data_IF_009786449166
#
_entry.id   IF_009786449166
#
_cell.length_a   1.000
_cell.length_b   1.000
_cell.length_c   1.000
_cell.angle_alpha   90.00
_cell.angle_beta   90.00
_cell.angle_gamma   90.00
#
_symmetry.space_group_name_H-M   'P 1'
#
loop_
_entity.id
_entity.type
_entity.pdbx_description
1 polymer ?
#
# COMPACT_ATOMS: atom_id res chain seq x y z
N UNK A 1 6.41 12.63 -13.38
CA UNK A 1 6.13 11.69 -13.44
C UNK A 1 5.52 10.56 -13.62
N UNK A 2 4.32 10.56 -12.66
CA UNK A 2 2.91 10.17 -12.45
C UNK A 2 1.79 11.28 -13.02
N UNK A 3 1.19 11.40 -13.89
CA UNK A 3 0.18 11.95 -14.30
C UNK A 3 -1.14 11.60 -14.48
N UNK A 4 -2.67 11.91 -13.98
CA UNK A 4 -3.76 11.67 -14.14
C UNK A 4 -5.03 12.23 -14.03
N UNK A 5 -5.56 12.59 -14.91
CA UNK A 5 -6.44 13.16 -15.49
C UNK A 5 -7.83 12.99 -15.55
N UNK A 6 -8.92 12.83 -14.84
CA UNK A 6 -10.14 12.54 -14.92
C UNK A 6 -10.17 11.13 -15.52
N UNK A 7 -9.27 10.18 -14.64
CA UNK A 7 -9.55 8.74 -15.10
C UNK A 7 -10.91 8.18 -14.34
N UNK A 8 -11.19 7.06 -15.45
CA UNK A 8 -12.62 5.97 -15.60
C UNK A 8 -11.92 5.14 -16.10
N UNK A 9 -12.29 4.03 -15.03
CA UNK A 9 -12.66 2.53 -15.70
C UNK A 9 -13.46 2.08 -14.80
N UNK A 10 -14.22 1.86 -16.01
CA UNK A 10 -15.57 1.36 -15.68
C UNK A 10 -15.44 -0.47 -16.44
N UNK A 11 -16.47 -1.44 -15.99
CA UNK A 11 -16.62 -2.81 -16.24
C UNK A 11 -18.12 -3.21 -16.79
N UNK A 12 -17.69 -3.64 -18.15
CA UNK A 12 -19.33 -4.31 -18.41
C UNK A 12 -19.33 -5.59 -17.98
N UNK A 13 -20.06 -5.86 -16.81
CA UNK A 13 -20.20 -7.22 -16.22
C UNK A 13 -21.67 -7.99 -16.57
N UNK A 14 -21.38 -9.60 -17.44
CA UNK A 14 -22.85 -9.91 -17.27
C UNK A 14 -23.47 -10.05 -16.40
N UNK A 15 -24.91 -10.10 -16.36
CA UNK A 15 -25.80 -10.32 -15.20
C UNK A 15 -26.41 -11.49 -15.59
N UNK A 16 -26.26 -12.74 -15.06
CA UNK A 16 -26.29 -13.58 -15.02
C UNK A 16 -28.17 -14.24 -13.98
N UNK A 17 -28.74 -14.01 -14.80
CA UNK A 17 -30.09 -14.29 -13.93
C UNK A 17 -30.12 -15.78 -13.87
N UNK A 18 -30.53 -16.61 -12.66
CA UNK A 18 -30.35 -17.91 -11.91
C UNK A 18 -31.45 -18.38 -13.14
N UNK A 19 -31.25 -19.93 -13.60
CA UNK A 19 -32.17 -20.83 -14.04
C UNK A 19 -32.06 -21.12 -15.42
N UNK A 20 -32.75 -22.31 -15.99
CA UNK A 20 -32.15 -22.72 -17.42
C UNK A 20 -33.21 -21.55 -18.35
N UNK A 21 -34.37 -21.51 -17.94
CA UNK A 21 -34.63 -20.55 -19.14
C UNK A 21 -33.92 -19.18 -19.04
N UNK A 22 -33.54 -18.59 -18.21
CA UNK A 22 -33.17 -17.41 -18.14
C UNK A 22 -31.55 -17.67 -18.91
N UNK A 23 -30.99 -18.58 -18.40
CA UNK A 23 -29.77 -19.36 -19.66
C UNK A 23 -29.92 -19.17 -21.09
N UNK A 24 -31.07 -19.64 -21.24
CA UNK A 24 -31.19 -19.79 -22.95
C UNK A 24 -31.38 -18.31 -23.48
N UNK A 25 -32.90 -17.75 -22.69
CA UNK A 25 -33.10 -16.38 -22.96
C UNK A 25 -30.93 -15.46 -22.87
N UNK A 26 -30.82 -15.67 -22.44
CA UNK A 26 -29.21 -15.00 -22.18
C UNK A 26 -28.37 -15.17 -23.62
N UNK A 27 -28.49 -15.83 -24.45
CA UNK A 27 -28.26 -16.19 -25.66
C UNK A 27 -28.00 -14.57 -26.38
N UNK A 28 -29.44 -14.78 -26.23
CA UNK A 28 -30.05 -13.74 -27.64
C UNK A 28 -29.91 -12.11 -27.16
N UNK A 29 -30.49 -12.32 -25.68
CA UNK A 29 -30.51 -10.73 -24.96
C UNK A 29 -29.67 -11.04 -23.47
N UNK A 30 -28.22 -10.40 -23.91
CA UNK A 30 -27.39 -10.06 -22.73
C UNK A 30 -27.39 -8.53 -21.82
N UNK A 31 -28.10 -8.50 -20.91
CA UNK A 31 -28.05 -7.55 -20.09
C UNK A 31 -26.52 -7.46 -19.01
N UNK A 32 -25.92 -6.47 -19.21
CA UNK A 32 -24.64 -5.57 -19.29
C UNK A 32 -25.11 -5.02 -17.74
N UNK A 33 -24.21 -5.10 -16.43
CA UNK A 33 -24.31 -4.00 -15.50
C UNK A 33 -22.50 -2.95 -15.65
N UNK A 34 -22.87 -1.92 -15.34
CA UNK A 34 -21.37 -0.87 -15.64
C UNK A 34 -21.21 -1.08 -13.81
N UNK A 35 -19.89 -1.81 -13.99
CA UNK A 35 -19.22 -1.79 -12.75
C UNK A 35 -18.26 -0.30 -12.93
N UNK A 36 -18.58 0.84 -11.71
CA UNK A 36 -17.86 1.70 -11.99
C UNK A 36 -16.67 1.40 -11.39
N UNK A 37 -15.34 1.30 -11.23
CA UNK A 37 -14.17 0.74 -10.50
C UNK A 37 -13.25 2.32 -10.36
N UNK A 38 -13.40 2.59 -11.43
CA UNK A 38 -12.62 4.17 -11.08
C UNK A 38 -13.52 4.96 -11.99
N UNK A 39 -13.74 6.44 -11.09
CA UNK A 39 -14.79 6.96 -11.53
C UNK A 39 -14.35 8.37 -11.57
N UNK A 40 -13.64 9.19 -12.37
CA UNK A 40 -12.90 10.47 -12.15
C UNK A 40 -11.92 10.93 -11.20
N UNK A 41 -10.97 10.45 -11.28
CA UNK A 41 -9.83 10.92 -10.24
C UNK A 41 -8.87 11.62 -11.03
N UNK A 42 -7.93 12.43 -10.30
CA UNK A 42 -6.97 13.13 -10.64
C UNK A 42 -6.01 13.36 -9.77
N UNK A 43 -5.12 12.97 -10.03
CA UNK A 43 -4.09 13.80 -8.97
C UNK A 43 -2.32 13.29 -9.64
N UNK A 44 -1.30 13.71 -9.38
CA UNK A 44 -0.22 13.96 -9.81
C UNK A 44 1.29 13.55 -8.37
N UNK A 45 1.99 12.23 -9.02
CA UNK A 45 2.94 12.02 -7.89
C UNK A 45 4.40 12.48 -8.70
N UNK A 46 5.56 13.33 -7.72
CA UNK A 46 6.50 13.65 -8.64
C UNK A 46 7.52 12.64 -8.34
N UNK A 47 8.99 12.76 -9.05
CA UNK A 47 9.73 11.85 -8.92
C UNK A 47 10.09 11.41 -7.78
N UNK A 48 11.17 10.27 -7.32
CA UNK A 48 11.18 10.15 -5.77
C UNK A 48 10.32 10.07 -4.80
N UNK A 49 8.80 10.36 -5.17
CA UNK A 49 7.58 10.70 -3.75
C UNK A 49 7.70 9.17 -3.55
N UNK A 50 7.13 8.90 -1.89
CA UNK A 50 6.73 7.57 -1.71
C UNK A 50 5.33 7.82 -1.26
N UNK A 51 4.55 7.27 -2.04
CA UNK A 51 2.83 7.74 -1.95
C UNK A 51 2.24 6.60 -1.28
N UNK A 52 1.26 6.65 -0.22
CA UNK A 52 0.42 5.66 0.19
C UNK A 52 -0.97 5.80 -0.86
N UNK A 53 -1.87 4.61 -1.21
CA UNK A 53 -2.53 4.85 -1.96
C UNK A 53 -3.71 3.40 -1.52
N UNK A 54 -4.35 4.71 -0.44
CA UNK A 54 -5.04 4.09 0.56
C UNK A 54 -7.20 4.14 -0.30
N UNK A 55 -7.47 3.34 0.89
CA UNK A 55 -9.46 3.06 0.69
C UNK A 55 -9.98 1.61 1.14
N UNK A 56 -10.55 1.46 0.81
CA UNK A 56 -11.27 0.28 1.73
C UNK A 56 -11.05 -0.95 0.38
N UNK A 57 -11.81 -2.11 0.69
CA UNK A 57 -11.79 -2.95 -0.54
C UNK A 57 -12.63 -3.16 -1.50
N UNK A 58 -12.08 -3.19 -3.15
CA UNK A 58 -13.63 -2.35 -3.95
C UNK A 58 -13.33 -1.33 -4.31
N UNK A 59 -12.68 -0.26 -3.47
CA UNK A 59 -12.44 1.36 -3.78
C UNK A 59 -11.41 1.92 -5.07
N UNK A 60 -10.99 0.49 -5.45
CA UNK A 60 -10.55 0.98 -7.08
C UNK A 60 -8.56 0.77 -7.10
N UNK A 61 -8.29 0.65 -5.88
CA UNK A 61 -6.35 0.57 -5.90
C UNK A 61 -6.14 -0.01 -6.74
N UNK A 62 -6.12 -1.76 -7.01
CA UNK A 62 -5.70 -2.40 -7.71
C UNK A 62 -5.95 -2.27 -9.40
N UNK A 63 -7.20 -1.43 -9.68
CA UNK A 63 -7.33 -1.53 -10.75
C UNK A 63 -6.45 -0.03 -11.32
N UNK A 64 -6.72 0.99 -10.66
CA UNK A 64 -6.06 2.32 -10.99
C UNK A 64 -4.26 1.62 -11.05
N UNK A 65 -3.95 0.55 -10.12
CA UNK A 65 -2.18 0.49 -10.47
C UNK A 65 -2.27 -0.22 -11.94
N UNK A 66 -3.31 -1.29 -12.28
CA UNK A 66 -2.96 -1.81 -13.38
C UNK A 66 -3.25 -1.10 -14.74
N UNK A 67 -4.11 0.07 -14.22
CA UNK A 67 -4.51 1.24 -15.40
C UNK A 67 -2.82 2.41 -15.58
N UNK A 68 -2.16 2.32 -14.45
CA UNK A 68 -0.99 3.01 -14.67
C UNK A 68 0.53 1.95 -14.84
N UNK A 69 0.29 0.62 -15.07
CA UNK A 69 0.92 -0.25 -15.15
C UNK A 69 0.86 -0.60 -16.54
N UNK A 70 0.26 0.11 -17.37
CA UNK A 70 -0.46 -0.65 -18.96
C UNK A 70 -1.24 -2.21 -18.90
N UNK A 71 -1.51 -2.33 -17.87
CA UNK A 71 -1.96 -3.92 -18.16
C UNK A 71 -4.24 -3.61 -18.40
N UNK A 72 -4.25 -2.49 -17.94
CA UNK A 72 -5.80 -1.75 -18.27
C UNK A 72 -5.56 -0.62 -19.18
N UNK A 73 -6.58 -0.46 -20.01
CA UNK A 73 -6.98 0.71 -21.23
C UNK A 73 -7.92 1.16 -19.70
N UNK A 74 -7.64 2.82 -19.51
CA UNK A 74 -9.18 3.22 -19.16
C UNK A 74 -10.34 3.36 -19.82
N UNK A 75 -11.23 3.45 -19.59
CA UNK A 75 -12.40 3.96 -20.42
C UNK A 75 -12.54 5.73 -20.55
N UNK A 76 -11.84 6.62 -19.88
CA UNK A 76 -11.60 8.12 -20.28
C UNK A 76 -10.80 8.61 -19.26
N UNK A 77 -10.49 9.47 -19.58
CA UNK A 77 -9.50 10.41 -18.81
C UNK A 77 -7.94 10.45 -19.73
N UNK A 78 -7.00 10.95 -19.02
CA UNK A 78 -5.37 10.43 -19.78
C UNK A 78 -4.41 10.44 -18.67
N UNK A 79 -3.97 9.18 -18.70
CA UNK A 79 -2.87 9.04 -17.77
C UNK A 79 -1.17 8.67 -18.47
N UNK A 80 -0.61 9.49 -18.05
CA UNK A 80 1.06 9.68 -18.56
C UNK A 80 1.86 9.16 -17.01
N UNK A 81 3.04 8.23 -17.34
CA UNK A 81 3.76 7.52 -16.16
C UNK A 81 5.01 7.41 -17.23
N UNK A 82 5.84 8.29 -16.96
CA UNK A 82 7.32 8.83 -17.10
C UNK A 82 7.60 8.82 -18.37
N UNK A 83 6.17 9.69 -18.47
CA UNK A 83 6.10 10.60 -19.73
C UNK A 83 5.52 9.82 -20.92
N UNK A 84 5.23 8.84 -20.55
CA UNK A 84 4.43 7.93 -21.50
C UNK A 84 3.33 7.43 -21.36
N UNK A 85 2.41 6.97 -22.38
CA UNK A 85 0.67 6.39 -21.77
C UNK A 85 0.98 5.36 -21.73
N UNK A 86 0.17 4.76 -20.59
CA UNK A 86 0.49 3.14 -19.59
C UNK A 86 0.01 2.39 -20.91
N UNK A 87 -1.35 2.32 -21.51
CA UNK A 87 -1.80 2.00 -22.66
C UNK A 87 -1.35 1.33 -23.61
N UNK A 88 -0.18 2.42 -24.40
CA UNK A 88 0.36 1.88 -25.30
C UNK A 88 1.38 1.05 -25.09
N UNK A 89 2.05 0.39 -23.94
CA UNK A 89 3.05 -0.37 -23.54
C UNK A 89 4.09 -0.58 -24.41
N UNK A 90 4.67 0.87 -24.61
CA UNK A 90 5.92 1.33 -25.15
C UNK A 90 6.92 0.24 -24.16
N UNK A 91 8.32 -0.38 -24.70
CA UNK A 91 8.99 -0.87 -24.56
C UNK A 91 9.56 -0.05 -23.65
N UNK A 92 10.32 1.43 -24.20
CA UNK A 92 10.78 2.53 -23.16
C UNK A 92 10.05 2.74 -22.06
N UNK A 93 8.53 2.90 -21.94
CA UNK A 93 7.72 2.77 -20.48
C UNK A 93 8.08 1.42 -19.36
N UNK A 94 7.66 0.53 -19.98
CA UNK A 94 7.66 -1.25 -19.50
C UNK A 94 9.40 -1.38 -18.85
N UNK A 95 10.46 -0.71 -19.33
CA UNK A 95 11.84 -0.86 -18.96
C UNK A 95 11.96 0.19 -17.54
N UNK A 96 11.10 1.23 -17.20
CA UNK A 96 10.88 2.51 -16.49
C UNK A 96 9.84 2.09 -14.99
N UNK A 97 9.24 0.66 -15.34
CA UNK A 97 8.24 0.51 -14.30
C UNK A 97 8.24 -0.75 -13.48
N UNK A 98 7.57 -0.63 -12.96
CA UNK A 98 7.91 -2.40 -12.30
C UNK A 98 6.21 -2.60 -11.92
N UNK A 99 5.41 -3.52 -11.37
CA UNK A 99 4.60 -3.60 -10.89
C UNK A 99 4.43 -5.32 -9.74
N UNK A 100 4.66 -5.09 -8.31
CA UNK A 100 4.95 -6.13 -7.37
C UNK A 100 2.79 -6.35 -6.88
N UNK A 101 2.58 -7.43 -6.97
CA UNK A 101 1.77 -7.64 -6.45
C UNK A 101 1.62 -8.97 -5.33
N UNK A 102 1.74 -8.83 -4.07
CA UNK A 102 1.80 -9.42 -2.94
C UNK A 102 1.02 -11.00 -3.17
N UNK A 103 0.19 -10.73 -3.33
CA UNK A 103 -1.48 -12.17 -3.90
C UNK A 103 -0.62 -12.64 -5.06
N UNK A 104 -0.11 -12.05 -5.82
CA UNK A 104 0.62 -12.95 -7.64
C UNK A 104 2.01 -13.39 -7.37
N UNK A 105 2.24 -14.40 -7.88
CA UNK A 105 3.55 -14.95 -8.24
C UNK A 105 4.02 -14.75 -9.40
N UNK A 106 5.36 -13.90 -9.84
CA UNK A 106 6.08 -13.56 -10.53
C UNK A 106 7.36 -14.86 -10.74
N UNK A 107 7.57 -15.72 -9.93
CA UNK A 107 8.51 -16.62 -10.07
C UNK A 107 8.29 -17.70 -10.62
N UNK A 108 8.56 -18.03 -11.34
CA UNK A 108 8.37 -19.94 -11.23
C UNK A 108 8.27 -20.80 -10.67
N UNK A 109 7.15 -21.60 -10.33
CA UNK A 109 7.31 -22.18 -8.95
C UNK A 109 7.99 -23.58 -8.75
N UNK A 110 8.59 -24.32 -10.00
CA UNK A 110 9.07 -25.43 -10.29
C UNK A 110 10.86 -25.04 -9.61
N UNK A 111 11.14 -23.99 -10.07
CA UNK A 111 12.35 -24.00 -10.95
C UNK A 111 13.00 -22.79 -10.03
N UNK A 112 14.36 -22.65 -9.17
CA UNK A 112 14.40 -21.51 -8.30
C UNK A 112 14.71 -20.25 -8.89
N UNK A 113 14.76 -19.10 -8.32
CA UNK A 113 14.83 -17.95 -8.42
C UNK A 113 15.81 -17.35 -9.21
N UNK A 114 16.88 -17.98 -9.99
CA UNK A 114 17.63 -17.82 -10.55
C UNK A 114 17.48 -18.24 -11.72
N UNK A 115 16.73 -18.85 -12.08
CA UNK A 115 15.90 -19.15 -13.66
C UNK A 115 15.02 -17.83 -14.41
N UNK A 116 14.42 -17.52 -13.10
CA UNK A 116 13.77 -16.08 -13.29
C UNK A 116 14.26 -14.94 -13.55
N UNK A 117 15.48 -14.95 -12.72
CA UNK A 117 16.32 -13.51 -12.67
C UNK A 117 17.27 -13.90 -14.28
N UNK A 118 17.95 -15.06 -14.45
CA UNK A 118 18.00 -15.03 -16.13
C UNK A 118 16.82 -15.09 -17.48
N UNK A 119 15.66 -15.26 -16.94
CA UNK A 119 14.56 -15.15 -18.18
C UNK A 119 14.18 -13.08 -18.02
N UNK A 120 14.09 -12.66 -16.99
CA UNK A 120 13.94 -11.44 -16.95
C UNK A 120 14.95 -10.63 -17.43
N UNK A 121 16.35 -10.98 -17.33
CA UNK A 121 17.69 -10.15 -17.60
C UNK A 121 17.81 -10.39 -19.36
N UNK A 122 16.86 -11.60 -20.39
CA UNK A 122 17.47 -11.80 -21.37
C UNK A 122 15.89 -11.14 -22.08
N UNK A 123 14.53 -10.91 -21.51
CA UNK A 123 13.45 -10.12 -21.73
C UNK A 123 13.71 -8.85 -21.59
N UNK A 124 14.33 -8.02 -20.38
CA UNK A 124 14.81 -6.81 -21.00
C UNK A 124 16.07 -6.60 -21.42
N UNK A 125 16.51 -7.38 -22.14
CA UNK A 125 17.77 -7.34 -22.93
C UNK A 125 18.89 -6.73 -22.05
N UNK A 126 19.01 -6.86 -20.95
CA UNK A 126 20.21 -6.26 -19.99
C UNK A 126 21.49 -6.96 -20.33
N UNK A 127 22.47 -5.96 -19.88
CA UNK A 127 23.70 -6.60 -20.03
C UNK A 127 24.36 -7.50 -18.29
N UNK A 128 24.85 -8.61 -19.28
CA UNK A 128 25.13 -9.81 -18.65
C UNK A 128 26.43 -9.28 -17.05
N UNK A 129 26.99 -8.27 -17.11
CA UNK A 129 28.22 -7.54 -15.97
C UNK A 129 27.10 -6.76 -15.19
N UNK A 130 26.32 -5.90 -15.94
CA UNK A 130 25.40 -5.18 -15.47
C UNK A 130 24.12 -5.72 -14.24
N UNK A 131 23.56 -6.60 -15.22
CA UNK A 131 22.82 -7.68 -14.24
C UNK A 131 23.09 -8.52 -13.01
N UNK A 132 24.49 -8.85 -13.51
CA UNK A 132 25.47 -9.84 -12.20
C UNK A 132 25.50 -8.71 -11.09
N UNK A 133 25.74 -7.56 -11.13
CA UNK A 133 26.18 -5.96 -10.22
C UNK A 133 24.70 -6.21 -9.59
N UNK A 134 23.92 -5.81 -10.29
CA UNK A 134 22.54 -5.21 -9.62
C UNK A 134 22.02 -6.73 -8.80
N UNK A 135 21.93 -7.92 -8.89
CA UNK A 135 21.65 -8.95 -8.40
C UNK A 135 22.77 -9.09 -7.09
N UNK A 136 23.76 -8.85 -7.19
CA UNK A 136 24.88 -8.53 -5.99
C UNK A 136 24.32 -7.42 -5.25
N UNK A 137 23.91 -6.59 -5.72
CA UNK A 137 23.61 -5.58 -4.83
C UNK A 137 21.72 -6.24 -4.12
N UNK A 138 21.05 -6.16 -4.76
CA UNK A 138 19.88 -7.13 -4.00
C UNK A 138 19.67 -7.86 -3.65
N UNK A 139 20.73 -8.99 -3.55
CA UNK A 139 21.48 -10.35 -2.60
C UNK A 139 21.78 -9.38 -1.01
N UNK A 140 22.34 -8.81 -1.23
CA UNK A 140 22.87 -8.04 -0.13
C UNK A 140 21.64 -7.76 0.51
N UNK A 141 21.05 -6.66 0.04
CA UNK A 141 19.97 -5.82 0.76
C UNK A 141 18.58 -6.84 1.39
N UNK A 142 18.53 -7.72 0.32
CA UNK A 142 17.39 -8.89 0.77
C UNK A 142 17.76 -9.56 1.59
N UNK A 143 19.07 -10.13 1.91
CA UNK A 143 19.67 -11.21 2.58
C UNK A 143 19.25 -12.73 1.71
N UNK A 144 19.35 -12.49 0.22
CA UNK A 144 18.89 -13.80 -0.69
C UNK A 144 20.08 -14.83 -0.67
N UNK A 145 21.24 -14.79 -0.19
CA UNK A 145 22.07 -15.79 -0.12
C UNK A 145 21.50 -17.38 0.43
N UNK A 146 21.95 -18.12 -0.58
CA UNK A 146 21.14 -19.68 -0.23
C UNK A 146 20.21 -19.82 -0.25
N UNK A 147 19.00 -18.46 -1.00
CA UNK A 147 17.75 -18.89 -1.65
C UNK A 147 17.48 -19.13 -2.90
N UNK A 148 18.47 -18.18 -3.74
CA UNK A 148 18.33 -17.98 -5.21
C UNK A 148 18.07 -19.45 -5.96
N UNK A 149 18.87 -20.89 -5.72
CA UNK A 149 19.10 -21.35 -5.97
C UNK A 149 18.41 -22.98 -5.63
N UNK A 150 17.58 -22.71 -4.74
CA UNK A 150 16.27 -22.92 -4.13
C UNK A 150 15.33 -22.97 -4.83
N UNK A 151 14.27 -24.27 -5.45
CA UNK A 151 13.34 -24.52 -6.38
C UNK A 151 12.43 -23.28 -5.31
N UNK A 152 11.51 -22.37 -6.00
CA UNK A 152 10.37 -21.14 -5.36
C UNK A 152 9.55 -22.02 -4.48
N UNK A 153 9.14 -23.15 -4.73
CA UNK A 153 7.79 -24.15 -3.92
C UNK A 153 8.62 -24.44 -2.35
N UNK A 154 10.04 -24.25 -2.16
CA UNK A 154 10.38 -24.56 -0.76
C UNK A 154 10.96 -23.41 0.35
N UNK A 155 10.71 -22.08 -0.71
CA UNK A 155 10.66 -20.60 -0.19
C UNK A 155 9.73 -20.58 0.95
N UNK A 156 9.68 -20.11 2.18
CA UNK A 156 8.80 -19.39 2.77
C UNK A 156 8.43 -18.22 2.10
N UNK A 157 7.04 -17.92 2.76
CA UNK A 157 6.39 -16.76 1.74
C UNK A 157 6.63 -15.34 1.67
N UNK A 158 7.81 -14.95 2.57
CA UNK A 158 9.07 -14.09 2.99
C UNK A 158 10.46 -13.94 2.29
N UNK A 159 10.43 -15.18 2.31
CA UNK A 159 12.20 -15.71 0.91
C UNK A 159 11.29 -15.33 -0.24
N UNK A 160 10.29 -16.08 -0.58
CA UNK A 160 9.77 -15.99 -1.73
C UNK A 160 9.33 -13.97 -1.93
N UNK A 161 8.86 -13.28 -1.14
CA UNK A 161 8.60 -12.36 -1.48
C UNK A 161 9.74 -11.41 -1.46
N UNK A 162 10.87 -11.64 -1.16
CA UNK A 162 12.19 -11.29 -1.17
C UNK A 162 12.76 -11.47 -2.69
N UNK A 163 12.57 -12.63 -2.59
CA UNK A 163 12.67 -13.23 -4.18
C UNK A 163 12.20 -12.56 -5.32
N UNK A 164 10.83 -12.32 -5.35
CA UNK A 164 9.93 -11.67 -6.25
C UNK A 164 10.08 -9.80 -6.33
N UNK A 165 10.56 -9.21 -5.25
CA UNK A 165 11.19 -8.12 -5.75
C UNK A 165 12.45 -7.93 -6.16
N UNK A 166 13.36 -8.71 -5.59
CA UNK A 166 14.77 -8.98 -6.84
C UNK A 166 14.29 -9.26 -8.53
N UNK A 167 13.76 -10.24 -8.62
CA UNK A 167 12.87 -10.31 -9.85
C UNK A 167 12.25 -8.93 -10.39
N UNK A 168 11.94 -8.16 -9.95
CA UNK A 168 11.12 -6.82 -10.18
C UNK A 168 11.92 -5.88 -10.30
N UNK A 169 12.88 -5.82 -9.63
CA UNK A 169 13.92 -4.55 -9.57
C UNK A 169 15.15 -4.89 -10.56
N UNK A 170 15.74 -6.22 -11.00
CA UNK A 170 16.50 -6.95 -11.59
C UNK A 170 16.93 -5.46 -13.02
N UNK A 171 16.16 -5.04 -13.73
CA UNK A 171 16.45 -3.94 -14.92
C UNK A 171 16.24 -2.38 -14.24
N UNK A 172 16.19 -2.47 -13.09
CA UNK A 172 16.48 -1.11 -12.20
C UNK A 172 14.89 -0.01 -12.57
N UNK A 173 13.67 -0.51 -12.59
CA UNK A 173 12.89 0.74 -12.67
C UNK A 173 13.08 2.04 -11.84
N UNK A 174 12.70 2.76 -12.28
CA UNK A 174 12.29 4.53 -12.02
C UNK A 174 10.93 4.37 -10.82
N UNK A 175 10.09 3.46 -11.40
CA UNK A 175 8.56 3.48 -10.88
C UNK A 175 8.17 2.09 -10.19
N UNK A 176 7.95 2.16 -9.58
CA UNK A 176 7.31 1.23 -8.38
C UNK A 176 5.88 1.22 -7.67
N UNK A 177 4.94 0.09 -8.47
CA UNK A 177 3.68 0.00 -8.41
C UNK A 177 3.57 -1.38 -7.21
N UNK A 178 3.57 -1.00 -5.68
CA UNK A 178 3.55 -2.45 -4.88
C UNK A 178 2.07 -2.62 -4.64
N UNK A 179 1.63 -3.56 -4.73
CA UNK A 179 0.07 -4.00 -4.52
C UNK A 179 0.34 -4.80 -3.48
N UNK A 180 0.27 -4.33 -2.01
CA UNK A 180 0.16 -5.26 -0.72
C UNK A 180 1.05 -5.89 -0.86
N UNK A 181 2.70 -5.45 -0.67
CA UNK A 181 3.96 -6.15 -0.94
C UNK A 181 3.86 -6.73 0.13
N UNK A 182 3.56 -6.62 1.42
CA UNK A 182 3.89 -7.45 3.20
C UNK A 182 2.69 -7.96 2.84
N UNK A 183 1.57 -8.28 2.38
CA UNK A 183 0.47 -9.46 2.74
C UNK A 183 1.10 -10.59 3.37
N UNK A 184 0.31 -11.17 4.53
CA UNK A 184 0.59 -12.01 4.87
C UNK A 184 2.13 -12.79 5.19
N UNK A 185 3.06 -11.80 5.37
CA UNK A 185 3.94 -11.86 6.15
C UNK A 185 4.46 -11.46 7.78
N UNK A 186 5.11 -12.38 8.20
CA UNK A 186 5.41 -12.00 9.55
C UNK A 186 6.31 -10.17 9.83
N UNK A 187 5.72 -10.30 11.19
CA UNK A 187 6.65 -8.83 11.56
C UNK A 187 7.53 -8.38 11.22
N UNK A 188 9.16 -9.07 11.51
CA UNK A 188 10.38 -9.10 10.74
C UNK A 188 10.70 -8.78 9.85
N UNK A 189 9.43 -9.68 8.70
CA UNK A 189 9.83 -9.74 7.44
C UNK A 189 9.20 -8.67 6.96
N UNK A 190 7.92 -7.93 7.28
CA UNK A 190 7.79 -6.68 6.98
C UNK A 190 8.56 -5.69 6.94
N UNK A 191 9.39 -5.64 8.44
CA UNK A 191 10.23 -4.59 8.68
C UNK A 191 11.39 -4.18 7.47
N UNK A 192 12.01 -6.24 7.39
CA UNK A 192 13.15 -5.77 6.42
C UNK A 192 12.08 -5.60 4.92
N UNK A 193 11.30 -5.87 4.77
CA UNK A 193 10.58 -5.10 3.02
C UNK A 193 10.37 -4.11 3.28
N UNK A 194 9.68 -3.01 4.26
CA UNK A 194 9.72 -1.66 4.23
C UNK A 194 11.02 -0.75 3.87
N UNK A 195 12.21 -1.36 4.98
CA UNK A 195 13.31 -1.20 4.93
C UNK A 195 13.72 -1.29 3.77
N UNK A 196 14.26 -2.09 2.67
CA UNK A 196 14.21 -2.31 1.88
C UNK A 196 13.42 -1.09 0.25
N UNK A 197 12.52 -1.18 0.95
CA UNK A 197 11.65 -0.12 -0.21
C UNK A 197 12.28 1.03 0.12
N UNK A 198 12.37 1.54 1.58
CA UNK A 198 13.36 2.80 1.89
C UNK A 198 14.32 3.22 1.27
N UNK A 199 15.10 1.73 1.27
CA UNK A 199 16.84 1.97 1.23
C UNK A 199 16.83 2.22 -0.85
N UNK A 200 16.12 1.16 -1.95
CA UNK A 200 16.10 1.47 -3.05
C UNK A 200 15.67 3.05 -3.38
N UNK A 201 14.29 3.19 -3.01
CA UNK A 201 13.97 4.36 -2.93
C UNK A 201 14.65 5.75 -3.21
N UNK A 202 15.53 5.48 -1.79
CA UNK A 202 16.62 7.11 -1.38
C UNK A 202 17.88 6.28 -2.28
N UNK A 203 18.22 5.54 -2.78
CA UNK A 203 19.43 5.02 -3.34
C UNK A 203 19.33 5.82 -5.03
N UNK A 204 17.84 5.16 -6.04
CA UNK A 204 17.76 4.80 -7.04
C UNK A 204 16.73 6.42 -7.11
N UNK A 205 16.46 7.19 -6.16
CA UNK A 205 15.34 8.20 -6.69
C UNK A 205 13.97 7.74 -7.19
N UNK A 206 13.68 6.49 -7.03
CA UNK A 206 12.51 5.85 -7.61
C UNK A 206 10.98 6.21 -7.10
N UNK A 207 10.35 6.72 -7.86
CA UNK A 207 8.98 6.47 -7.67
C UNK A 207 8.06 5.35 -6.92
N UNK A 208 7.71 5.60 -5.73
CA UNK A 208 7.00 4.67 -5.20
C UNK A 208 5.59 4.75 -4.88
N UNK A 209 4.55 4.30 -5.68
CA UNK A 209 3.03 3.97 -5.34
C UNK A 209 2.69 2.76 -4.19
N UNK A 210 2.58 2.59 -3.21
CA UNK A 210 2.22 1.78 -2.63
C UNK A 210 0.98 1.75 -1.58
N UNK A 211 0.52 0.42 -1.89
CA UNK A 211 -1.09 0.21 -1.23
C UNK A 211 -0.90 -0.98 -0.49
N UNK A 212 -1.44 -0.77 1.46
CA UNK A 212 -1.16 -1.89 2.27
C UNK A 212 -2.27 -1.88 2.78
N UNK A 213 -2.93 -2.74 3.32
CA UNK A 213 -3.88 -3.59 4.29
C UNK A 213 -3.49 -3.30 5.68
N UNK A 214 -1.69 -2.81 6.19
CA UNK A 214 -1.00 -2.57 7.33
C UNK A 214 -0.95 -1.59 7.28
N UNK A 215 -1.45 -0.33 8.13
CA UNK A 215 -1.01 1.07 8.58
C UNK A 215 0.03 1.17 8.48
N UNK A 216 0.79 0.11 9.71
CA UNK A 216 2.43 0.37 9.56
C UNK A 216 3.24 0.53 8.76
N UNK A 217 3.20 0.10 7.19
CA UNK A 217 3.45 0.12 6.12
C UNK A 217 3.20 1.86 5.48
N UNK A 218 2.31 2.30 5.50
CA UNK A 218 2.10 3.49 5.00
C UNK A 218 2.73 4.37 6.40
N UNK A 219 2.59 4.23 7.52
CA UNK A 219 3.28 5.34 8.36
C UNK A 219 4.97 5.33 8.47
N UNK A 220 5.27 3.71 7.84
CA UNK A 220 6.79 3.93 7.76
C UNK A 220 7.40 4.37 6.48
N UNK A 221 6.33 4.39 5.14
CA UNK A 221 7.02 4.70 4.11
C UNK A 221 6.43 5.65 3.11
N UNK A 222 5.29 5.98 4.02
CA UNK A 222 5.07 7.24 2.76
C UNK A 222 4.55 8.99 3.50
N UNK A 223 5.13 9.53 2.95
CA UNK A 223 4.63 10.93 4.14
C UNK A 223 3.54 11.28 3.19
N UNK A 224 3.00 11.29 2.00
CA UNK A 224 1.70 11.66 1.56
C UNK A 224 1.04 10.39 0.84
N UNK A 225 -0.42 10.63 1.03
CA UNK A 225 -1.36 9.37 0.86
C UNK A 225 -2.43 10.20 -0.05
N UNK A 226 -2.90 9.30 -0.93
CA UNK A 226 -4.00 9.43 -1.79
C UNK A 226 -4.84 8.46 -1.11
N UNK A 227 -6.06 8.84 -0.60
CA UNK A 227 -7.38 8.06 -0.27
C UNK A 227 -8.40 8.34 -1.33
N UNK A 228 -8.95 7.04 -1.70
CA UNK A 228 -9.68 6.54 -2.42
C UNK A 228 -11.42 5.92 -2.15
N UNK A 229 -12.56 6.01 -2.36
CA UNK A 229 -13.51 5.32 -1.91
C UNK A 229 -14.55 5.33 -2.92
N UNK A 230 -15.07 4.12 -3.41
CA UNK A 230 -15.89 3.87 -4.55
C UNK A 230 -15.81 4.46 -5.82
N UNK A 231 -14.45 4.62 -6.04
CA UNK A 231 -14.09 5.14 -7.43
C UNK A 231 -13.60 6.43 -7.25
N UNK A 232 -13.79 7.17 -6.80
CA UNK A 232 -13.51 8.59 -6.45
C UNK A 232 -12.68 9.07 -5.00
N UNK A 233 -11.30 9.83 -5.59
CA UNK A 233 -10.34 10.42 -4.64
C UNK A 233 -11.40 11.34 -3.83
N UNK A 234 -10.94 10.90 -2.76
CA UNK A 234 -11.73 11.64 -1.34
C UNK A 234 -10.76 12.42 -0.50
N UNK A 235 -9.14 12.20 -0.38
CA UNK A 235 -8.02 12.86 0.05
C UNK A 235 -6.57 12.83 -0.40
N UNK A 236 -5.95 13.86 -0.82
CA UNK A 236 -4.67 13.74 -1.45
C UNK A 236 -3.44 14.76 -0.84
N UNK A 237 -2.91 14.45 0.01
CA UNK A 237 -1.70 15.45 0.76
C UNK A 237 -1.02 14.32 1.67
N UNK A 238 -0.19 14.92 2.62
CA UNK A 238 0.83 14.89 3.78
C UNK A 238 -0.29 13.83 4.88
N UNK A 239 0.43 13.04 4.96
CA UNK A 239 0.18 11.83 6.21
C UNK A 239 -0.47 12.42 7.31
N UNK A 240 0.52 13.10 7.97
CA UNK A 240 0.82 13.67 8.97
C UNK A 240 -0.58 14.55 9.44
N UNK A 241 -0.68 15.70 8.57
CA UNK A 241 -1.52 17.11 8.83
C UNK A 241 -2.96 15.88 8.39
N UNK A 242 -2.98 14.89 7.80
CA UNK A 242 -4.59 14.23 8.12
C UNK A 242 -4.61 13.42 8.58
N UNK A 243 -3.96 13.30 9.73
CA UNK A 243 -3.84 12.49 11.23
C UNK A 243 -4.62 13.58 11.99
N UNK A 244 -3.84 14.70 11.99
CA UNK A 244 -3.99 15.97 12.77
C UNK A 244 -5.23 16.54 12.71
N UNK A 245 -5.64 16.49 11.43
CA UNK A 245 -6.92 17.08 11.04
C UNK A 245 -8.11 16.03 11.38
N UNK A 246 -8.04 14.99 11.33
CA UNK A 246 -9.15 13.89 11.44
C UNK A 246 -9.59 13.90 12.95
N UNK A 247 -7.87 13.45 13.59
CA UNK A 247 -8.23 12.97 15.02
C UNK A 247 -6.86 13.92 16.14
N UNK A 248 -7.65 15.21 16.59
CA UNK A 248 -6.51 16.20 16.77
C UNK A 248 -6.23 15.48 18.31
N UNK A 249 -7.30 14.44 18.65
CA UNK A 249 -6.61 14.08 19.84
C UNK A 249 -5.52 13.09 19.99
N UNK A 250 -4.67 12.72 21.29
CA UNK A 250 -3.53 11.89 21.62
C UNK A 250 -4.50 10.55 22.37
N UNK A 251 -3.20 9.98 22.29
CA UNK A 251 -3.28 8.50 23.39
C UNK A 251 -2.39 8.77 24.02
N UNK A 252 -2.73 8.76 25.55
CA UNK A 252 -1.79 8.79 26.66
C UNK A 252 -2.46 7.32 27.14
N UNK A 253 -1.15 7.06 27.45
CA UNK A 253 -0.70 5.73 28.19
C UNK A 253 -0.16 5.57 29.43
N UNK A 254 -0.48 5.08 30.40
CA UNK A 254 0.46 5.31 31.87
C UNK A 254 -0.44 3.88 32.36
N UNK A 255 0.63 3.70 33.67
CA UNK A 255 0.38 2.99 34.49
C UNK A 255 0.19 3.46 35.86
N UNK A 256 -0.94 3.73 36.65
CA UNK A 256 -1.19 3.82 37.84
C UNK A 256 -2.33 3.80 38.73
N UNK A 257 -1.99 3.79 39.83
CA UNK A 257 -3.41 3.12 40.82
C UNK A 257 -4.43 4.26 40.88
N UNK A 258 -5.33 4.96 40.16
CA UNK A 258 -6.36 5.86 39.98
C UNK A 258 -7.66 5.16 40.04
N UNK A 259 -8.88 5.92 40.72
CA UNK A 259 -10.03 5.68 40.66
C UNK A 259 -10.27 6.03 39.50
N UNK A 260 -11.76 4.89 38.49
CA UNK A 260 -12.18 5.11 37.24
C UNK A 260 -12.38 6.22 37.33
N UNK A 261 -13.42 7.12 38.15
CA UNK A 261 -14.08 7.54 37.86
C UNK A 261 -12.88 8.89 38.20
N UNK A 262 -11.49 9.24 38.35
CA UNK A 262 -10.60 9.95 38.32
C UNK A 262 -10.20 9.90 36.65
N UNK A 263 -9.81 8.93 36.40
CA UNK A 263 -9.39 8.31 35.12
C UNK A 263 -10.37 8.92 33.98
N UNK A 264 -11.71 8.79 33.87
CA UNK A 264 -12.64 9.41 33.80
C UNK A 264 -13.16 10.89 33.11
N UNK A 265 -12.23 11.44 34.44
CA UNK A 265 -12.39 13.06 34.45
C UNK A 265 -11.10 13.31 33.30
N UNK A 266 -10.33 12.78 33.19
CA UNK A 266 -9.05 13.15 32.66
C UNK A 266 -8.97 12.63 30.97
N UNK A 267 -9.62 11.70 30.31
CA UNK A 267 -9.84 11.57 28.94
C UNK A 267 -11.13 10.34 28.80
N UNK A 268 -11.17 10.14 27.27
CA UNK A 268 -11.81 8.75 27.10
C UNK A 268 -11.15 7.70 27.50
N UNK A 269 -11.60 6.72 28.23
CA UNK A 269 -10.63 5.00 28.21
C UNK A 269 -11.14 4.32 26.98
N UNK A 270 -10.03 4.49 26.34
CA UNK A 270 -10.03 3.54 25.26
C UNK A 270 -9.26 1.99 25.68
N UNK A 271 -8.65 2.13 26.68
CA UNK A 271 -8.21 -0.01 26.91
C UNK A 271 -7.46 0.78 28.24
N UNK A 272 -8.08 0.03 29.19
CA UNK A 272 -7.59 -1.01 30.45
C UNK A 272 -7.05 -2.20 30.47
N UNK A 273 -6.10 -2.56 30.34
CA UNK A 273 -5.35 -4.22 30.43
C UNK A 273 -4.30 -3.98 31.56
N UNK A 274 -3.85 -5.21 32.44
CA UNK A 274 -3.32 -5.24 33.49
C UNK A 274 -2.57 -4.14 34.05
N UNK A 275 -3.44 -3.31 34.36
CA UNK A 275 -2.90 -2.15 35.53
C UNK A 275 -2.55 -1.33 34.42
N UNK A 276 -2.40 -1.03 33.25
CA UNK A 276 -1.92 -0.35 32.24
C UNK A 276 -3.09 0.84 31.54
N UNK A 277 -3.45 1.84 31.82
CA UNK A 277 -4.68 2.79 30.96
C UNK A 277 -4.31 3.27 29.67
N UNK A 278 -4.72 3.47 28.65
CA UNK A 278 -4.89 3.85 27.42
C UNK A 278 -6.00 4.84 27.48
N UNK A 279 -5.96 6.33 27.25
CA UNK A 279 -6.84 7.11 27.80
C UNK A 279 -6.90 7.90 26.21
N UNK A 280 -7.59 8.75 25.74
CA UNK A 280 -7.57 9.78 24.55
C UNK A 280 -8.18 10.88 25.53
N UNK A 281 -7.21 12.02 24.87
CA UNK A 281 -7.29 13.41 25.36
C UNK A 281 -6.72 14.14 24.11
N UNK A 282 -8.13 15.50 24.16
CA UNK A 282 -7.51 16.10 23.36
C UNK A 282 -6.48 16.62 23.37
N UNK A 283 -5.78 17.39 22.28
CA UNK A 283 -4.00 17.76 22.77
C UNK A 283 -4.50 19.00 23.39
N UNK A 284 -5.49 19.90 22.77
CA UNK A 284 -5.46 21.35 24.08
C UNK A 284 -5.18 20.59 25.71
N UNK A 285 -5.78 19.75 26.01
CA UNK A 285 -5.62 19.10 27.65
C UNK A 285 -4.34 18.40 28.11
N UNK A 286 -3.79 18.26 26.58
CA UNK A 286 -2.57 17.14 26.94
C UNK A 286 -1.18 17.74 28.18
N UNK A 287 -1.38 18.72 28.39
CA UNK A 287 0.00 19.29 29.34
C UNK A 287 -0.68 19.07 30.74
N UNK A 288 -2.18 19.27 31.01
CA UNK A 288 -2.46 19.09 31.83
C UNK A 288 -2.88 17.83 32.44
N UNK A 289 -3.55 16.52 31.72
CA UNK A 289 -3.08 15.40 31.59
C UNK A 289 -1.94 15.03 32.15
N UNK A 290 -0.99 14.92 31.29
CA UNK A 290 0.14 14.51 31.00
C UNK A 290 0.67 14.97 32.99
N UNK A 291 0.97 15.83 33.03
CA UNK A 291 1.21 16.66 34.78
C UNK A 291 0.00 15.61 35.78
N UNK A 292 -0.85 15.82 35.87
CA UNK A 292 -1.72 15.37 36.67
C UNK A 292 -1.48 13.76 36.96
N UNK A 293 -1.25 12.47 35.68
CA UNK A 293 -0.43 11.88 35.35
C UNK A 293 0.89 11.05 36.58
N UNK A 294 1.92 12.41 36.19
CA UNK A 294 3.00 12.26 37.06
C UNK A 294 3.26 12.42 38.48
N UNK A 295 2.00 13.71 38.85
CA UNK A 295 1.81 14.28 40.18
C UNK A 295 1.15 13.02 40.75
N UNK A 296 0.70 11.88 40.25
CA UNK A 296 -0.26 10.83 40.88
C UNK A 296 0.95 9.57 41.20
N UNK A 297 1.98 9.89 40.48
CA UNK A 297 3.17 8.89 40.38
C UNK A 297 3.01 7.60 39.30
N UNK A 298 2.11 8.21 38.57
CA UNK A 298 2.13 7.51 37.28
C UNK A 298 3.56 6.75 36.86
N UNK A 299 3.20 5.52 36.29
CA UNK A 299 4.60 5.08 35.37
C UNK A 299 4.53 4.92 34.08
N UNK A 300 5.17 4.57 33.64
CA UNK A 300 5.03 4.00 31.95
C UNK A 300 4.52 4.83 30.94
N UNK A 301 4.50 6.00 31.31
CA UNK A 301 3.81 7.25 30.61
C UNK A 301 4.28 7.26 29.18
N UNK A 302 3.23 7.01 28.10
CA UNK A 302 3.66 7.23 26.55
C UNK A 302 2.56 8.08 26.26
N UNK A 303 3.04 9.36 25.11
CA UNK A 303 1.93 10.22 24.48
C UNK A 303 2.26 9.79 23.06
N UNK A 304 1.55 9.15 22.24
CA UNK A 304 1.48 8.54 20.85
C UNK A 304 0.03 9.30 20.10
N UNK A 305 0.09 9.46 18.72
CA UNK A 305 -1.13 9.67 18.21
C UNK A 305 -1.79 8.35 17.69
N UNK A 306 -2.95 8.38 17.53
CA UNK A 306 -4.24 7.96 17.06
C UNK A 306 -3.53 6.77 16.07
N UNK A 307 -3.75 5.39 15.70
CA UNK A 307 -3.73 4.88 14.63
C UNK A 307 -4.13 4.97 13.87
N UNK A 308 -3.19 4.79 12.53
CA UNK A 308 -3.64 5.37 11.16
C UNK A 308 -5.02 4.91 10.89
N UNK A 309 -5.46 3.55 11.02
CA UNK A 309 -7.03 2.67 11.39
C UNK A 309 -7.96 3.63 11.92
N UNK A 310 -8.31 4.28 12.83
CA UNK A 310 -9.08 5.23 13.44
C UNK A 310 -9.39 6.27 12.50
N UNK A 311 -7.95 6.85 11.94
CA UNK A 311 -8.70 8.25 11.46
C UNK A 311 -9.08 7.85 10.08
N UNK A 312 -8.45 6.39 8.99
CA UNK A 312 -9.55 5.86 7.71
C UNK A 312 -10.97 5.53 8.46
N UNK A 313 -10.71 4.99 9.34
CA UNK A 313 -12.58 4.08 9.92
C UNK A 313 -13.47 6.05 10.04
N UNK A 314 -12.99 6.63 10.95
CA UNK A 314 -13.52 8.13 10.67
C UNK A 314 -13.27 9.06 9.35
N UNK A 315 -12.55 9.05 8.51
CA UNK A 315 -12.79 9.25 6.88
C UNK A 315 -13.60 8.80 6.16
N UNK A 316 -14.07 7.37 5.97
CA UNK A 316 -14.83 6.67 5.71
C UNK A 316 -16.13 7.19 5.93
N UNK A 317 -16.67 6.71 7.30
CA UNK A 317 -17.76 7.15 7.92
C UNK A 317 -18.33 8.19 8.04
N UNK A 318 -17.20 9.47 7.72
CA UNK A 318 -17.69 11.33 7.79
C UNK A 318 -18.33 11.42 6.22
N UNK A 319 -17.74 10.68 5.40
CA UNK A 319 -18.23 10.56 3.58
C UNK A 319 -19.74 9.69 3.37
N UNK A 320 -19.94 9.03 4.18
CA UNK A 320 -20.98 7.74 3.89
C UNK A 320 -22.37 8.49 4.47
N UNK A 321 -22.40 9.51 5.32
CA UNK A 321 -23.52 10.31 5.79
C UNK A 321 -23.98 10.85 5.04
N UNK A 322 -25.52 10.72 4.83
CA UNK A 322 -25.99 11.33 3.68
C UNK A 322 -26.13 12.61 3.69
#
# INVERSE_FOLDING_TARGET
VIEVVGLRKHFRVHRRKPGLAAAVRSLWHRTYDTVKAVDDISFTIERGERVGFLGPNGAGKTTTMKVLAGLLHPSAGQVTVEGHRPAQRDPAFLERITLVMGQKQQLLWDLPPSETYALNRAVFGLDPAAAARTLGELTELLGLAGLVDKPTRQLSLGERMKCELAAALLHQPTTLFLDEPTIGLDVAMQVTIRDFIRDYNQRHDATVLLTSHYMDDVVALCPRVIVIDGGHLIHDGDLRALVKTMIPDKLVSFTAALPADEVARLGEVVKSEHGRITIRVPEARLREVVGHVLDRAGTDLAVEDPPLEDVMRKLFHTKRAP
#
